data_IF_996713914659
#
_entry.id   IF_996713914659
#
_cell.length_a   1.000
_cell.length_b   1.000
_cell.length_c   1.000
_cell.angle_alpha   90.00
_cell.angle_beta   90.00
_cell.angle_gamma   90.00
#
_symmetry.space_group_name_H-M   'P 1'
#
loop_
_entity.id
_entity.type
_entity.pdbx_description
1 polymer ?
#
# COMPACT_ATOMS: atom_id res chain seq x y z
N UNK A 1 8.01 -6.68 23.89
CA UNK A 1 6.34 -5.28 23.65
C UNK A 1 5.83 -5.67 23.01
N UNK A 2 4.49 -6.43 22.87
CA UNK A 2 3.32 -6.42 21.98
C UNK A 2 2.57 -5.19 21.14
N UNK A 3 2.65 -4.75 19.84
CA UNK A 3 2.54 -3.57 19.44
C UNK A 3 0.99 -3.41 19.41
N UNK A 4 0.22 -3.08 20.27
CA UNK A 4 -1.34 -3.34 20.68
C UNK A 4 -2.02 -1.87 19.73
N UNK A 5 -1.85 -1.29 18.63
CA UNK A 5 -2.38 -0.28 17.64
C UNK A 5 -2.02 -0.22 16.36
N UNK A 6 -1.77 -1.92 15.97
CA UNK A 6 -1.32 -1.99 14.06
C UNK A 6 -2.89 -2.00 13.68
N UNK A 7 -2.87 -0.87 13.01
CA UNK A 7 -4.16 -1.16 11.73
C UNK A 7 -3.49 -1.83 10.42
N UNK A 8 -4.04 -2.67 9.71
CA UNK A 8 -3.67 -3.38 8.74
C UNK A 8 -4.84 -3.33 7.85
N UNK A 9 -4.67 -2.60 6.55
CA UNK A 9 -5.29 -2.64 5.54
C UNK A 9 -4.80 -3.30 4.16
N UNK A 10 -6.03 -3.97 3.55
CA UNK A 10 -5.61 -4.47 1.98
C UNK A 10 -6.56 -3.75 1.05
N UNK A 11 -5.96 -3.38 0.37
CA UNK A 11 -5.55 -2.57 -0.80
C UNK A 11 -5.67 -2.97 -1.78
N UNK A 12 -6.16 -4.13 -2.33
CA UNK A 12 -6.87 -4.92 -3.63
C UNK A 12 -7.76 -4.41 -4.55
N UNK A 13 -7.76 -4.77 -5.43
CA UNK A 13 -8.82 -4.58 -6.83
C UNK A 13 -9.77 -4.59 -6.01
N UNK A 14 -10.46 -5.86 -5.65
CA UNK A 14 -11.84 -5.72 -5.13
C UNK A 14 -12.09 -5.25 -3.61
N UNK A 15 -10.81 -4.69 -3.41
CA UNK A 15 -11.31 -3.65 -1.92
C UNK A 15 -11.20 -2.45 -2.08
N UNK A 16 -11.43 -1.83 -2.66
CA UNK A 16 -11.39 -0.16 -3.46
C UNK A 16 -11.36 0.69 -2.22
N UNK A 17 -10.22 1.48 -1.18
CA UNK A 17 -10.33 2.18 -0.54
C UNK A 17 -10.92 3.92 -1.63
N UNK A 18 -11.73 4.32 -0.74
CA UNK A 18 -12.28 5.75 -1.63
C UNK A 18 -11.18 6.57 -1.86
N UNK A 19 -11.72 7.06 -3.14
CA UNK A 19 -10.56 8.24 -3.96
C UNK A 19 -9.73 9.62 -3.28
N UNK A 20 -10.45 9.31 -1.87
CA UNK A 20 -9.88 10.36 -0.76
C UNK A 20 -9.88 9.89 0.67
N UNK A 21 -9.49 8.88 0.63
CA UNK A 21 -9.08 7.85 2.35
C UNK A 21 -7.48 8.22 2.25
N UNK A 22 -6.85 9.33 2.77
CA UNK A 22 -5.63 9.63 3.39
C UNK A 22 -5.57 8.17 4.71
N UNK A 23 -4.49 7.18 4.26
CA UNK A 23 -4.14 6.41 4.70
C UNK A 23 -3.33 6.95 5.91
N UNK A 24 -4.12 6.59 7.21
CA UNK A 24 -3.44 7.10 8.13
C UNK A 24 -2.71 5.76 9.17
N UNK A 25 -2.87 4.50 8.34
CA UNK A 25 -2.21 3.39 8.83
C UNK A 25 -1.31 2.80 8.91
N UNK A 26 -0.64 1.93 9.71
CA UNK A 26 0.77 1.52 10.06
C UNK A 26 1.22 0.20 9.13
N UNK A 27 0.39 -0.08 8.40
CA UNK A 27 0.93 -1.26 7.32
C UNK A 27 -0.85 -1.47 6.03
N UNK A 28 -0.13 -1.15 4.90
CA UNK A 28 -0.59 -1.41 4.09
C UNK A 28 -0.56 -2.59 2.75
N UNK A 29 -1.17 -3.35 2.20
CA UNK A 29 -0.63 -4.37 1.23
C UNK A 29 -1.26 -4.48 0.11
N UNK A 30 -1.02 -3.84 -0.87
CA UNK A 30 -0.92 -3.24 -1.96
C UNK A 30 -0.54 -4.30 -3.14
N UNK A 31 -1.04 -4.15 -4.55
CA UNK A 31 -0.35 -4.71 -5.90
C UNK A 31 0.23 -3.81 -6.32
N UNK A 32 1.64 -4.28 -6.76
CA UNK A 32 2.31 -2.68 -7.39
C UNK A 32 2.05 -1.80 -8.31
N UNK A 33 1.06 -2.05 -9.07
CA UNK A 33 0.14 -1.40 -9.70
C UNK A 33 -1.26 -0.16 -8.95
N UNK A 34 -1.55 -0.57 -7.55
CA UNK A 34 -2.34 0.22 -7.53
C UNK A 34 -1.61 0.97 -6.47
N UNK A 35 -0.54 0.52 -5.80
CA UNK A 35 0.38 1.38 -5.09
C UNK A 35 1.14 2.83 -5.56
N UNK A 36 1.53 2.61 -7.31
CA UNK A 36 1.87 3.52 -8.36
C UNK A 36 0.60 4.22 -8.57
N UNK A 37 -0.91 4.08 -8.71
CA UNK A 37 -1.50 4.91 -9.25
C UNK A 37 -1.91 5.93 -7.74
N UNK A 38 -1.68 5.17 -6.60
CA UNK A 38 -2.24 5.99 -5.19
C UNK A 38 -0.45 6.92 -4.86
N UNK A 39 -0.20 6.48 -5.56
CA UNK A 39 1.74 7.63 -5.36
C UNK A 39 2.20 8.40 -6.41
N UNK A 40 1.51 7.83 -7.24
CA UNK A 40 1.85 8.86 -8.12
C UNK A 40 1.01 9.66 -9.15
N UNK A 41 -0.10 8.82 -9.39
CA UNK A 41 -1.13 9.88 -10.17
C UNK A 41 -2.73 10.61 -9.43
N UNK A 42 -2.84 9.98 -8.30
CA UNK A 42 -3.86 10.47 -7.52
C UNK A 42 -3.05 11.15 -5.82
N UNK A 43 -1.90 10.93 -5.93
CA UNK A 43 -1.30 11.52 -4.51
C UNK A 43 -1.75 11.17 -2.96
N UNK A 44 -2.48 9.99 -2.91
CA UNK A 44 -2.98 9.76 -1.73
C UNK A 44 -2.47 9.19 -0.34
N UNK A 45 -0.92 8.70 -1.32
CA UNK A 45 0.26 8.02 -0.47
C UNK A 45 1.16 8.95 -0.36
N UNK A 46 1.78 9.98 0.89
CA UNK A 46 3.23 10.12 0.63
C UNK A 46 4.35 9.45 0.80
N UNK A 47 4.96 9.18 -0.57
CA UNK A 47 6.45 8.02 -0.37
C UNK A 47 7.30 8.42 0.56
N UNK A 48 7.43 10.01 1.47
CA UNK A 48 8.51 10.32 1.88
C UNK A 48 8.23 9.67 3.63
N UNK A 49 6.75 9.28 3.60
CA UNK A 49 6.46 8.77 4.88
C UNK A 49 6.23 6.97 5.08
N UNK A 50 6.58 6.26 4.15
CA UNK A 50 7.02 4.95 3.20
C UNK A 50 8.19 4.71 4.41
N UNK A 51 8.70 3.97 5.50
CA UNK A 51 9.80 3.48 6.51
C UNK A 51 10.32 2.09 5.53
N UNK A 52 9.29 0.94 5.39
CA UNK A 52 9.70 0.22 4.84
C UNK A 52 8.79 -0.40 3.59
N UNK A 53 9.39 -0.89 2.60
CA UNK A 53 8.84 -2.05 1.83
C UNK A 53 9.34 -2.64 1.19
N UNK A 54 8.57 -3.67 1.11
CA UNK A 54 8.50 -5.64 0.32
C UNK A 54 7.85 -5.52 -0.29
N UNK A 55 8.38 -6.19 -0.97
CA UNK A 55 7.74 -7.24 -2.28
C UNK A 55 7.88 -8.08 -1.65
N UNK A 56 6.92 -8.88 -2.86
CA UNK A 56 6.69 -10.35 -2.08
C UNK A 56 6.38 -11.16 -3.44
N UNK A 57 7.44 -12.43 -4.14
CA UNK A 57 6.72 -12.70 -5.40
C UNK A 57 7.71 -11.98 -6.52
N UNK A 58 8.73 -11.12 -6.13
CA UNK A 58 9.63 -10.54 -7.27
C UNK A 58 9.38 -10.90 -8.74
N UNK A 59 10.06 -12.27 -8.40
CA UNK A 59 9.91 -13.58 -9.52
C UNK A 59 8.71 -14.05 -10.70
N UNK A 60 7.69 -14.16 -9.64
CA UNK A 60 6.32 -13.87 -10.54
C UNK A 60 5.97 -11.97 -11.20
N UNK A 61 6.33 -11.51 -10.59
CA UNK A 61 6.54 -9.77 -11.27
C UNK A 61 7.48 -9.46 -11.99
N UNK A 62 8.65 -9.87 -11.74
CA UNK A 62 9.12 -9.75 -13.62
C UNK A 62 8.92 -10.46 -14.59
N UNK A 63 8.02 -11.80 -14.64
CA UNK A 63 7.67 -12.43 -15.14
C UNK A 63 6.81 -12.22 -16.47
N UNK A 64 6.02 -11.07 -15.73
CA UNK A 64 4.65 -10.13 -16.51
C UNK A 64 4.72 -9.06 -17.10
#
# INVERSE_FOLDING_TARGET
KLCVSIQVIYAVRVNRLPRETLVKESLVIETPGTLFDRCCKLKLLDRGKVKVFMLTKADDLIYT
#
